data_IF_565618688060
#
_entry.id   IF_565618688060
#
_cell.length_a   1.000
_cell.length_b   1.000
_cell.length_c   1.000
_cell.angle_alpha   90.00
_cell.angle_beta   90.00
_cell.angle_gamma   90.00
#
_symmetry.space_group_name_H-M   'P 1'
#
loop_
_entity.id
_entity.type
_entity.pdbx_description
1 polymer ?
#
# COMPACT_ATOMS: atom_id res chain seq x y z
N UNK A 1 -35.95 -10.89 2.29
CA UNK A 1 -34.80 -11.65 1.89
C UNK A 1 -34.97 -11.66 -0.12
N UNK A 2 -36.25 -11.18 -0.26
CA UNK A 2 -36.94 -11.45 -1.70
C UNK A 2 -36.51 -10.27 -2.26
N UNK A 3 -36.41 -8.64 -1.53
CA UNK A 3 -36.29 -7.44 -1.99
C UNK A 3 -35.34 -7.12 -2.77
N UNK A 4 -33.99 -8.10 -1.99
CA UNK A 4 -32.57 -7.69 -3.48
C UNK A 4 -32.66 -8.66 -4.88
N UNK A 5 -33.40 -9.53 -5.12
CA UNK A 5 -33.69 -9.80 -6.02
C UNK A 5 -34.02 -8.89 -7.45
N UNK A 6 -34.74 -8.33 -6.75
CA UNK A 6 -35.25 -7.27 -7.93
C UNK A 6 -33.86 -6.35 -7.99
N UNK A 7 -33.47 -6.21 -7.62
CA UNK A 7 -32.14 -5.23 -7.98
C UNK A 7 -31.27 -5.78 -8.77
N UNK A 8 -31.13 -7.23 -8.79
CA UNK A 8 -30.35 -7.66 -9.10
C UNK A 8 -30.62 -8.30 -10.52
N UNK A 9 -31.64 -8.80 -11.07
CA UNK A 9 -32.91 -8.26 -12.11
C UNK A 9 -33.00 -7.47 -13.06
N UNK A 10 -32.83 -6.04 -12.59
CA UNK A 10 -32.38 -4.96 -13.40
C UNK A 10 -31.46 -4.85 -13.77
N UNK A 11 -30.11 -5.38 -13.29
CA UNK A 11 -28.78 -5.39 -13.64
C UNK A 11 -28.82 -6.31 -14.97
N UNK A 12 -29.69 -7.27 -15.04
CA UNK A 12 -29.37 -8.27 -16.03
C UNK A 12 -30.52 -9.03 -16.56
N UNK A 13 -31.73 -7.85 -16.65
CA UNK A 13 -33.02 -7.55 -17.12
C UNK A 13 -33.26 -8.58 -18.20
N UNK A 14 -31.69 -8.56 -19.35
CA UNK A 14 -31.99 -8.69 -20.94
C UNK A 14 -31.50 -10.69 -20.28
N UNK A 15 -31.47 -10.94 -19.30
CA UNK A 15 -30.54 -12.28 -18.88
C UNK A 15 -30.75 -13.06 -18.00
N UNK A 16 -32.68 -13.02 -17.73
CA UNK A 16 -32.87 -13.37 -16.62
C UNK A 16 -33.11 -14.60 -16.78
N UNK A 17 -33.47 -15.63 -17.66
CA UNK A 17 -33.32 -16.52 -18.30
C UNK A 17 -31.73 -17.48 -17.81
N UNK A 18 -30.87 -16.64 -17.72
CA UNK A 18 -30.25 -17.17 -17.40
C UNK A 18 -29.39 -16.68 -15.87
N UNK A 19 -30.02 -16.28 -15.16
CA UNK A 19 -29.65 -16.81 -13.66
C UNK A 19 -30.13 -17.79 -12.98
N UNK A 20 -29.48 -17.99 -12.13
CA UNK A 20 -29.08 -19.41 -11.64
C UNK A 20 -29.01 -18.78 -9.77
N UNK A 21 -30.30 -19.13 -9.20
CA UNK A 21 -30.55 -18.97 -7.89
C UNK A 21 -30.29 -19.92 -6.85
N UNK A 22 -29.03 -20.12 -6.10
CA UNK A 22 -28.38 -20.70 -4.82
C UNK A 22 -29.13 -20.36 -3.66
N UNK A 23 -30.12 -21.54 -3.80
CA UNK A 23 -30.88 -21.47 -2.29
C UNK A 23 -29.67 -22.54 -1.19
N UNK A 24 -29.12 -21.34 -0.52
CA UNK A 24 -28.23 -22.15 0.69
C UNK A 24 -28.36 -22.87 2.38
N UNK A 25 -28.10 -23.49 2.80
CA UNK A 25 -28.29 -23.77 4.02
C UNK A 25 -29.77 -24.64 4.41
N UNK A 26 -29.86 -25.67 2.67
CA UNK A 26 -30.89 -26.65 2.29
C UNK A 26 -31.01 -27.68 3.80
N UNK A 27 -30.01 -28.22 4.19
CA UNK A 27 -30.08 -29.35 5.44
C UNK A 27 -30.57 -28.72 6.53
N UNK A 28 -30.94 -27.75 6.78
CA UNK A 28 -31.79 -26.70 8.22
C UNK A 28 -33.25 -26.93 7.70
N UNK A 29 -33.76 -27.52 6.54
CA UNK A 29 -35.50 -27.42 6.49
C UNK A 29 -35.27 -28.82 7.24
N UNK A 30 -36.28 -28.22 8.08
CA UNK A 30 -36.66 -29.44 8.56
C UNK A 30 -38.19 -30.34 7.82
N UNK A 31 -38.62 -29.71 6.73
CA UNK A 31 -39.26 -30.27 5.65
C UNK A 31 -38.98 -29.70 4.25
N UNK A 32 -38.26 -30.95 4.55
CA UNK A 32 -36.88 -30.94 2.69
C UNK A 32 -38.22 -30.79 1.62
N UNK A 33 -39.06 -31.38 1.56
CA UNK A 33 -40.31 -31.91 0.33
C UNK A 33 -40.85 -30.74 0.02
N UNK A 34 -41.62 -30.63 1.32
CA UNK A 34 -42.85 -29.94 1.39
C UNK A 34 -42.34 -28.39 1.25
N UNK A 35 -41.05 -27.87 1.59
CA UNK A 35 -40.59 -26.29 1.11
C UNK A 35 -40.07 -26.55 0.56
N UNK A 36 -39.62 -27.28 -0.77
CA UNK A 36 -39.17 -27.45 -1.94
C UNK A 36 -40.33 -26.94 -2.91
N UNK A 37 -41.61 -27.72 -3.08
CA UNK A 37 -42.36 -27.48 -3.40
C UNK A 37 -43.15 -26.20 -3.56
N UNK A 38 -43.25 -25.51 -2.18
CA UNK A 38 -43.84 -24.28 -1.94
C UNK A 38 -42.86 -23.32 -2.28
N UNK A 39 -40.99 -22.85 -2.36
CA UNK A 39 -40.34 -22.09 -3.04
C UNK A 39 -40.52 -22.20 -4.08
N UNK A 40 -40.48 -23.36 -5.03
CA UNK A 40 -40.51 -23.59 -6.33
C UNK A 40 -41.94 -23.08 -6.85
N UNK A 41 -42.70 -23.08 -6.19
CA UNK A 41 -44.12 -22.58 -6.29
C UNK A 41 -44.34 -20.92 -6.32
N UNK A 42 -43.51 -20.57 -5.44
CA UNK A 42 -43.48 -19.17 -4.80
C UNK A 42 -42.75 -18.60 -6.20
N UNK A 43 -41.09 -19.28 -6.28
CA UNK A 43 -40.79 -18.37 -7.45
C UNK A 43 -40.88 -18.44 -8.53
N UNK A 44 -41.74 -19.29 -9.10
CA UNK A 44 -42.94 -19.39 -10.39
C UNK A 44 -43.65 -18.12 -10.46
N UNK A 45 -44.41 -18.33 -9.22
CA UNK A 45 -45.17 -17.15 -9.01
C UNK A 45 -44.85 -15.92 -9.02
N UNK A 46 -44.09 -15.43 -8.41
CA UNK A 46 -43.15 -14.08 -8.48
C UNK A 46 -42.23 -13.59 -9.43
N UNK A 47 -41.78 -14.90 -10.40
CA UNK A 47 -40.66 -15.05 -11.19
C UNK A 47 -40.75 -16.13 -12.24
N UNK A 48 -41.67 -15.58 -13.47
CA UNK A 48 -42.36 -16.99 -14.25
C UNK A 48 -40.98 -17.32 -15.13
N UNK A 49 -40.13 -16.26 -15.47
CA UNK A 49 -38.81 -16.24 -16.13
C UNK A 49 -37.70 -17.11 -15.69
N UNK A 50 -37.82 -17.14 -14.18
CA UNK A 50 -36.76 -18.42 -13.46
C UNK A 50 -36.94 -19.51 -13.22
N UNK A 51 -36.14 -20.38 -14.12
CA UNK A 51 -36.44 -21.88 -14.06
C UNK A 51 -35.30 -22.06 -13.56
N UNK A 52 -34.10 -21.85 -12.85
CA UNK A 52 -33.11 -22.35 -12.69
C UNK A 52 -32.73 -22.34 -10.85
N UNK A 53 -33.35 -23.37 -10.41
CA UNK A 53 -32.95 -22.84 -8.73
C UNK A 53 -32.42 -24.28 -8.04
N UNK A 54 -31.09 -24.03 -7.59
CA UNK A 54 -30.35 -24.98 -7.08
C UNK A 54 -30.87 -24.86 -5.45
N UNK A 55 -30.93 -26.15 -4.69
CA UNK A 55 -30.93 -25.86 -3.18
C UNK A 55 -29.83 -26.53 -3.07
N UNK A 56 -29.08 -25.87 -2.08
CA UNK A 56 -27.38 -26.41 -1.83
C UNK A 56 -27.17 -26.62 -0.14
N UNK A 57 -26.89 -27.51 0.50
CA UNK A 57 -26.41 -27.48 1.46
C UNK A 57 -24.82 -27.79 1.97
N UNK A 58 -24.35 -27.35 2.87
CA UNK A 58 -22.80 -27.82 3.53
C UNK A 58 -22.25 -28.87 3.32
N UNK A 59 -23.21 -29.92 3.51
CA UNK A 59 -23.56 -31.09 3.59
C UNK A 59 -23.02 -31.86 2.23
N UNK A 60 -23.46 -31.21 1.09
CA UNK A 60 -23.15 -31.36 -0.27
C UNK A 60 -21.89 -31.59 -0.85
N UNK A 61 -21.42 -32.31 -1.44
CA UNK A 61 -19.78 -32.75 -1.81
C UNK A 61 -20.09 -31.52 -3.09
N UNK A 62 -18.73 -31.11 -2.97
CA UNK A 62 -18.49 -29.86 -4.48
C UNK A 62 -18.68 -30.32 -5.72
N UNK A 63 -18.38 -31.46 -5.86
CA UNK A 63 -19.02 -32.64 -6.96
C UNK A 63 -20.39 -32.27 -7.48
N UNK A 64 -21.05 -33.01 -6.29
CA UNK A 64 -22.43 -32.41 -6.78
C UNK A 64 -22.83 -30.91 -7.07
N UNK A 65 -22.64 -29.82 -6.57
CA UNK A 65 -22.65 -28.84 -6.90
C UNK A 65 -22.28 -28.28 -7.89
N UNK A 66 -21.10 -28.47 -8.39
CA UNK A 66 -20.71 -28.56 -9.96
C UNK A 66 -21.81 -29.04 -10.90
N UNK A 67 -22.42 -30.56 -10.61
CA UNK A 67 -22.97 -30.64 -11.70
C UNK A 67 -24.51 -30.82 -11.64
N UNK A 68 -25.10 -29.84 -10.44
CA UNK A 68 -26.17 -28.81 -10.59
C UNK A 68 -25.99 -28.01 -10.90
N UNK A 69 -24.62 -26.92 -10.73
CA UNK A 69 -24.83 -26.05 -11.69
C UNK A 69 -24.35 -26.42 -13.20
N UNK A 70 -23.69 -27.49 -13.75
CA UNK A 70 -23.20 -27.69 -14.93
C UNK A 70 -24.63 -28.00 -15.24
N UNK A 71 -25.55 -28.93 -15.01
CA UNK A 71 -26.98 -29.29 -15.34
C UNK A 71 -27.88 -27.99 -15.65
N UNK A 72 -27.92 -26.55 -14.69
CA UNK A 72 -28.76 -25.85 -15.31
C UNK A 72 -28.18 -25.29 -16.04
N UNK A 73 -26.55 -24.89 -16.43
CA UNK A 73 -26.17 -24.33 -17.55
C UNK A 73 -26.24 -25.01 -19.07
N UNK A 74 -26.07 -26.00 -18.89
CA UNK A 74 -26.12 -27.25 -20.32
C UNK A 74 -27.25 -26.95 -20.93
N UNK A 75 -28.56 -26.14 -20.20
CA UNK A 75 -29.86 -26.60 -20.79
C UNK A 75 -30.22 -25.47 -20.78
N UNK A 76 -29.14 -24.44 -20.28
CA UNK A 76 -29.72 -22.40 -21.18
C UNK A 76 -29.55 -22.71 -22.34
N UNK A 77 -30.54 -21.95 -23.16
CA UNK A 77 -30.09 -21.95 -24.71
C UNK A 77 -28.66 -21.16 -24.96
N UNK A 78 -28.08 -21.32 -25.55
CA UNK A 78 -27.08 -20.69 -26.14
C UNK A 78 -27.22 -19.23 -27.15
N UNK A 79 -27.07 -18.00 -26.31
CA UNK A 79 -27.23 -16.57 -26.61
C UNK A 79 -25.87 -16.35 -27.17
N UNK A 80 -25.98 -15.85 -27.75
CA UNK A 80 -24.78 -15.03 -28.59
C UNK A 80 -25.06 -13.45 -28.33
N UNK A 81 -23.90 -13.05 -27.74
CA UNK A 81 -24.25 -11.71 -27.24
C UNK A 81 -23.48 -11.05 -27.93
N UNK A 82 -24.14 -10.37 -28.64
CA UNK A 82 -23.88 -9.32 -29.87
C UNK A 82 -23.46 -8.18 -28.96
N UNK A 83 -22.74 -7.54 -27.74
CA UNK A 83 -22.37 -6.43 -27.65
C UNK A 83 -21.88 -5.84 -28.73
N UNK A 84 -22.66 -4.89 -29.53
CA UNK A 84 -21.53 -4.02 -30.19
C UNK A 84 -20.71 -2.87 -28.98
N UNK A 85 -19.90 -2.61 -29.59
CA UNK A 85 -19.11 -1.62 -29.36
C UNK A 85 -19.02 -0.43 -28.84
N UNK A 86 -19.93 0.22 -29.61
CA UNK A 86 -20.79 1.82 -29.51
C UNK A 86 -21.59 1.53 -28.33
N UNK A 87 -22.26 -0.05 -27.87
CA UNK A 87 -23.11 -0.21 -26.71
C UNK A 87 -22.59 -0.23 -25.43
N UNK A 88 -21.13 -0.99 -25.55
CA UNK A 88 -20.30 -1.22 -24.65
C UNK A 88 -19.59 0.21 -24.38
N UNK A 89 -19.32 0.92 -24.91
CA UNK A 89 -18.66 2.18 -24.57
C UNK A 89 -19.84 3.34 -24.15
N UNK A 90 -20.84 3.28 -23.98
CA UNK A 90 -21.78 3.61 -23.71
C UNK A 90 -22.79 3.62 -22.10
N UNK A 91 -22.25 1.95 -21.92
CA UNK A 91 -22.95 1.34 -20.66
C UNK A 91 -21.91 1.08 -19.68
N UNK A 92 -20.44 1.22 -20.39
CA UNK A 92 -19.59 0.39 -19.36
C UNK A 92 -18.05 1.86 -19.71
N UNK A 93 -17.84 2.25 -18.08
CA UNK A 93 -17.10 3.49 -18.24
C UNK A 93 -15.33 3.61 -18.37
N UNK A 94 -15.07 1.71 -18.46
CA UNK A 94 -14.02 1.28 -18.80
C UNK A 94 -13.17 1.60 -19.65
N UNK A 95 -13.39 2.33 -21.00
CA UNK A 95 -12.55 2.77 -21.78
C UNK A 95 -12.51 4.49 -21.09
N UNK A 96 -13.28 5.44 -20.74
CA UNK A 96 -12.59 6.53 -20.04
C UNK A 96 -11.61 6.33 -18.71
N UNK A 97 -12.02 5.36 -18.31
CA UNK A 97 -11.79 5.32 -16.99
C UNK A 97 -9.72 5.03 -17.21
N UNK A 98 -9.91 4.07 -17.99
CA UNK A 98 -8.22 3.29 -18.74
C UNK A 98 -7.72 4.26 -19.49
N UNK A 99 -8.50 5.21 -20.14
CA UNK A 99 -7.85 6.60 -20.90
C UNK A 99 -7.03 7.56 -19.72
N UNK A 100 -8.12 7.33 -19.08
CA UNK A 100 -7.43 8.74 -17.69
C UNK A 100 -6.44 8.12 -16.78
N UNK A 101 -6.67 6.69 -16.39
CA UNK A 101 -5.62 6.13 -15.48
C UNK A 101 -4.00 6.40 -16.39
N UNK A 102 -4.06 6.18 -17.60
CA UNK A 102 -3.07 6.03 -18.75
C UNK A 102 -2.32 7.61 -18.60
N UNK A 103 -2.96 8.85 -18.81
CA UNK A 103 -3.05 9.98 -18.70
C UNK A 103 -2.14 10.18 -17.57
N UNK A 104 -2.80 10.05 -16.57
CA UNK A 104 -2.24 10.38 -15.17
C UNK A 104 -0.73 9.21 -14.85
N UNK A 105 -0.99 8.40 -15.72
CA UNK A 105 0.24 7.33 -15.05
C UNK A 105 1.53 8.04 -15.72
N UNK A 106 1.21 8.17 -17.10
CA UNK A 106 2.74 9.52 -17.66
C UNK A 106 2.83 10.22 -17.08
N UNK A 107 1.95 11.36 -16.21
CA UNK A 107 2.22 12.32 -15.73
C UNK A 107 3.06 12.09 -14.18
N UNK A 108 2.42 10.93 -13.55
CA UNK A 108 3.67 10.10 -12.44
C UNK A 108 4.80 9.82 -13.11
N UNK A 109 5.18 9.60 -14.01
CA UNK A 109 6.46 8.97 -14.69
C UNK A 109 7.16 9.91 -15.15
N UNK A 110 6.88 11.46 -15.71
CA UNK A 110 7.39 12.88 -15.60
C UNK A 110 7.74 13.13 -14.10
N UNK A 111 7.19 13.33 -13.26
CA UNK A 111 7.01 13.49 -11.98
C UNK A 111 8.47 13.56 -11.40
N UNK A 112 8.14 11.70 -11.71
CA UNK A 112 9.17 10.87 -10.95
C UNK A 112 10.81 11.19 -11.88
N UNK A 113 10.85 11.17 -12.98
CA UNK A 113 12.09 11.39 -13.43
C UNK A 113 12.70 12.87 -13.70
N UNK A 114 11.83 14.26 -13.12
CA UNK A 114 11.98 15.28 -13.22
C UNK A 114 12.76 15.58 -11.57
N UNK A 115 11.26 14.57 -10.78
CA UNK A 115 12.49 14.66 -9.29
C UNK A 115 13.34 13.58 -8.95
N UNK A 116 13.85 12.45 -10.12
CA UNK A 116 14.99 11.84 -9.92
C UNK A 116 16.06 12.84 -10.34
N UNK A 117 16.17 13.35 -11.55
CA UNK A 117 17.19 14.36 -12.01
C UNK A 117 17.17 15.59 -11.14
N UNK A 118 16.28 16.29 -10.64
CA UNK A 118 16.83 17.61 -9.20
C UNK A 118 17.47 16.95 -8.27
N UNK A 119 17.34 15.63 -7.79
CA UNK A 119 18.20 14.77 -7.15
C UNK A 119 19.66 14.58 -6.91
N UNK A 120 19.51 13.95 -8.36
CA UNK A 120 20.63 13.51 -9.09
C UNK A 120 22.22 15.05 -9.44
N UNK A 121 21.39 15.47 -9.93
CA UNK A 121 21.62 17.06 -9.63
C UNK A 121 22.47 17.44 -8.30
N UNK A 122 21.24 17.55 -7.32
CA UNK A 122 21.48 18.39 -5.95
C UNK A 122 22.50 17.22 -5.58
N UNK A 123 23.05 15.79 -5.21
CA UNK A 123 24.17 14.95 -4.81
C UNK A 123 25.57 15.42 -5.50
N UNK A 124 25.19 15.57 -7.02
CA UNK A 124 26.48 15.97 -7.91
C UNK A 124 26.88 17.47 -7.35
N UNK A 125 26.32 18.30 -6.65
CA UNK A 125 26.84 19.78 -6.33
C UNK A 125 26.94 19.52 -4.98
N UNK A 126 27.07 18.66 -4.12
CA UNK A 126 27.62 18.60 -2.80
C UNK A 126 28.72 19.20 -2.64
N UNK A 127 28.84 20.22 -2.11
CA UNK A 127 30.32 20.28 -1.90
C UNK A 127 30.46 20.86 0.25
N UNK A 128 31.22 19.91 0.58
CA UNK A 128 31.36 19.91 1.91
C UNK A 128 32.58 19.85 2.32
N UNK A 129 32.68 20.55 3.48
CA UNK A 129 34.82 20.77 4.05
C UNK A 129 35.23 19.29 4.72
N UNK A 130 34.36 18.90 5.30
CA UNK A 130 35.02 17.23 5.67
C UNK A 130 33.87 16.08 4.75
N UNK A 131 34.70 14.88 4.59
CA UNK A 131 33.90 13.43 4.33
C UNK A 131 33.13 13.05 4.78
N UNK A 132 32.62 13.23 6.15
CA UNK A 132 32.07 12.74 7.25
C UNK A 132 30.36 14.30 6.75
N UNK A 133 30.68 15.19 6.80
CA UNK A 133 29.44 15.90 6.21
C UNK A 133 28.72 15.52 4.74
N UNK A 134 29.82 15.06 3.80
CA UNK A 134 29.76 15.11 2.66
C UNK A 134 28.88 13.42 2.33
N UNK A 135 29.27 12.80 3.36
CA UNK A 135 28.43 11.21 3.48
C UNK A 135 26.82 11.84 3.93
N UNK A 136 27.07 12.14 4.85
CA UNK A 136 25.71 12.62 5.70
C UNK A 136 25.30 13.42 5.32
N UNK A 137 25.12 14.28 4.39
CA UNK A 137 24.35 14.70 3.09
C UNK A 137 24.15 14.06 2.22
N UNK A 138 24.87 13.43 1.35
CA UNK A 138 24.03 12.15 0.39
C UNK A 138 23.48 11.13 1.21
N UNK A 139 23.42 10.61 2.17
CA UNK A 139 22.91 9.66 3.14
C UNK A 139 21.39 10.41 2.96
N UNK A 140 21.13 11.79 3.64
CA UNK A 140 19.83 12.30 3.85
C UNK A 140 19.15 12.75 2.49
N UNK A 141 20.42 12.91 1.39
CA UNK A 141 19.55 13.21 -0.02
C UNK A 141 18.48 11.69 -0.07
N UNK A 142 19.45 10.40 0.04
CA UNK A 142 18.79 9.33 -0.55
C UNK A 142 17.45 8.98 0.64
N UNK A 143 17.41 9.47 2.14
CA UNK A 143 16.37 9.21 2.49
C UNK A 143 14.91 9.76 1.54
N UNK A 144 15.42 11.15 1.75
CA UNK A 144 14.91 12.47 1.58
C UNK A 144 13.96 11.67 0.11
N UNK A 145 14.86 10.97 -0.73
CA UNK A 145 14.12 11.11 -2.00
C UNK A 145 13.46 9.77 -2.00
N UNK A 146 13.69 8.81 -1.32
CA UNK A 146 12.67 7.82 -1.28
C UNK A 146 11.27 8.34 -0.49
N UNK A 147 11.31 9.14 0.48
CA UNK A 147 9.91 9.78 1.06
C UNK A 147 9.37 10.35 0.10
N UNK A 148 9.80 11.32 -0.82
CA UNK A 148 9.30 12.15 -2.04
C UNK A 148 8.39 10.93 -2.86
N UNK A 149 9.40 10.43 -3.37
CA UNK A 149 8.83 9.13 -4.30
C UNK A 149 7.56 8.09 -4.01
N UNK A 150 8.00 7.89 -2.60
CA UNK A 150 7.04 7.08 -1.79
C UNK A 150 5.16 8.37 -1.51
N UNK A 151 5.54 9.18 -1.54
CA UNK A 151 4.27 10.55 -1.44
C UNK A 151 3.79 10.60 -2.44
N UNK A 152 4.50 10.42 -3.81
CA UNK A 152 4.37 10.58 -5.03
C UNK A 152 3.13 9.58 -5.56
N UNK A 153 3.70 8.10 -5.63
CA UNK A 153 2.83 6.80 -5.34
C UNK A 153 1.79 7.18 -4.08
N UNK A 154 1.83 7.76 -3.21
CA UNK A 154 0.97 7.74 -2.51
C UNK A 154 -0.45 8.37 -3.34
N UNK A 155 -0.02 9.55 -3.73
CA UNK A 155 -0.62 10.56 -4.28
C UNK A 155 -1.75 10.47 -5.14
N UNK A 156 -0.80 8.99 -6.06
CA UNK A 156 -1.39 8.60 -7.50
C UNK A 156 -2.44 7.51 -6.92
N UNK A 157 -1.80 6.50 -5.83
CA UNK A 157 -2.74 5.58 -5.46
C UNK A 157 -4.40 6.19 -4.74
N UNK A 158 -4.73 7.71 -3.76
CA UNK A 158 -5.26 7.75 -3.06
C UNK A 158 -6.46 8.67 -4.42
N UNK A 159 -5.70 9.15 -5.51
CA UNK A 159 -6.68 9.62 -6.66
C UNK A 159 -6.85 8.45 -7.41
N UNK A 160 -6.48 7.48 -7.58
CA UNK A 160 -7.18 6.45 -8.14
C UNK A 160 -7.21 5.11 -8.30
N UNK A 161 -6.86 4.71 -6.66
CA UNK A 161 -7.12 3.42 -6.44
C UNK A 161 -8.46 2.59 -6.82
N UNK A 162 -9.44 3.64 -6.68
CA UNK A 162 -10.98 3.02 -6.61
C UNK A 162 -10.89 2.55 -8.17
N UNK A 163 -10.44 3.46 -9.29
CA UNK A 163 -10.39 3.37 -10.39
C UNK A 163 -9.80 2.17 -11.02
N UNK A 164 -8.55 1.75 -10.61
CA UNK A 164 -7.73 0.26 -10.40
C UNK A 164 -8.58 -0.92 -9.80
N UNK A 165 -9.44 -0.69 -8.71
CA UNK A 165 -9.92 -2.00 -8.44
C UNK A 165 -11.44 -1.95 -9.06
N UNK A 166 -11.93 -1.14 -9.95
CA UNK A 166 -13.28 -1.47 -10.46
C UNK A 166 -12.69 -1.83 -11.94
N UNK A 167 -11.82 -1.47 -12.46
CA UNK A 167 -10.73 -1.74 -13.13
C UNK A 167 -10.38 -3.73 -13.11
N UNK A 168 -10.15 -3.98 -12.32
CA UNK A 168 -9.50 -5.32 -11.91
C UNK A 168 -8.02 -5.00 -12.20
N UNK A 169 -7.68 -3.99 -12.12
CA UNK A 169 -6.05 -3.66 -12.86
C UNK A 169 -5.46 -3.74 -11.73
N UNK A 170 -4.82 -5.04 -10.98
CA UNK A 170 -4.02 -5.58 -10.42
C UNK A 170 -2.26 -5.70 -10.48
N UNK A 171 -2.49 -5.99 -12.03
CA UNK A 171 -1.32 -5.82 -12.43
C UNK A 171 -0.39 -4.58 -12.74
N UNK A 172 -0.85 -3.64 -12.98
CA UNK A 172 -0.96 -2.42 -13.06
C UNK A 172 -0.35 -1.65 -11.80
N UNK A 173 -0.87 -1.60 -11.07
CA UNK A 173 -0.78 -1.57 -9.82
C UNK A 173 0.47 -2.23 -8.87
N UNK A 174 1.34 -3.24 -9.43
CA UNK A 174 2.49 -4.04 -8.93
C UNK A 174 3.84 -3.43 -10.12
N UNK A 175 2.86 -3.15 -11.31
CA UNK A 175 3.82 -2.42 -12.33
C UNK A 175 4.43 -1.35 -11.84
N UNK A 176 2.90 -0.24 -11.20
CA UNK A 176 3.73 1.04 -10.99
C UNK A 176 4.79 0.93 -9.73
N UNK A 177 4.25 0.06 -8.68
CA UNK A 177 5.42 -0.18 -7.65
C UNK A 177 6.63 -0.60 -7.72
N UNK A 178 6.54 -1.49 -8.70
CA UNK A 178 8.08 -1.79 -9.17
C UNK A 178 9.11 -1.12 -9.84
N UNK A 179 8.16 0.04 -10.57
CA UNK A 179 9.06 1.03 -10.86
C UNK A 179 9.20 2.08 -10.14
N UNK A 180 8.47 2.25 -9.08
CA UNK A 180 8.65 3.24 -7.65
C UNK A 180 10.29 2.92 -7.37
N UNK A 181 10.01 1.34 -7.13
CA UNK A 181 11.12 1.07 -6.39
C UNK A 181 12.27 0.91 -6.95
N UNK A 182 12.59 0.69 -8.89
CA UNK A 182 13.26 0.77 -9.34
C UNK A 182 14.28 1.88 -9.36
N UNK A 183 13.38 3.22 -9.85
CA UNK A 183 13.64 4.40 -9.45
C UNK A 183 14.44 4.87 -8.84
N UNK A 184 13.93 4.33 -7.15
CA UNK A 184 14.78 4.56 -6.11
C UNK A 184 16.12 3.81 -5.78
N UNK A 185 16.16 2.48 -6.03
CA UNK A 185 17.46 1.89 -6.49
C UNK A 185 18.18 1.94 -7.54
N UNK A 186 17.73 2.84 -8.92
CA UNK A 186 18.83 3.73 -9.73
C UNK A 186 19.28 4.65 -8.86
N UNK A 187 18.69 5.29 -8.45
CA UNK A 187 19.05 6.25 -7.88
C UNK A 187 20.20 6.00 -6.73
N UNK A 188 19.98 5.50 -5.58
CA UNK A 188 20.84 4.74 -4.83
C UNK A 188 22.17 4.14 -5.41
N UNK A 189 21.97 3.83 -6.12
CA UNK A 189 23.25 3.22 -7.85
C UNK A 189 24.37 4.57 -7.42
N UNK A 190 23.69 5.47 -8.11
CA UNK A 190 24.26 6.54 -8.04
C UNK A 190 24.95 7.49 -7.03
N UNK A 191 24.23 7.17 -5.73
CA UNK A 191 24.93 8.01 -5.44
C UNK A 191 25.80 7.74 -4.40
N UNK A 192 25.43 6.11 -3.17
CA UNK A 192 26.38 5.26 -3.29
C UNK A 192 28.11 5.64 -3.59
N UNK A 193 28.15 5.31 -5.18
CA UNK A 193 29.82 5.55 -4.66
C UNK A 193 30.21 7.21 -5.33
N UNK A 194 29.73 7.87 -4.73
CA UNK A 194 29.91 9.85 -4.04
C UNK A 194 30.07 9.60 -2.99
N UNK A 195 30.17 8.50 -2.22
CA UNK A 195 30.14 8.29 -0.31
C UNK A 195 31.58 7.42 -0.24
N UNK A 196 32.14 7.63 1.12
CA UNK A 196 33.06 7.29 1.27
C UNK A 196 32.89 5.79 1.92
N UNK A 197 31.93 5.01 2.42
CA UNK A 197 31.78 3.86 2.41
C UNK A 197 30.16 3.44 1.71
N UNK A 198 30.13 2.00 2.32
CA UNK A 198 29.19 1.17 1.45
C UNK A 198 28.02 1.13 2.18
N UNK A 199 26.71 2.03 1.77
CA UNK A 199 25.62 1.48 2.66
C UNK A 199 25.28 0.12 2.79
N UNK A 200 25.17 -0.81 1.77
CA UNK A 200 24.81 -1.88 2.15
C UNK A 200 25.80 -2.63 2.84
N UNK A 201 26.65 -2.37 3.16
CA UNK A 201 27.88 -3.08 3.86
C UNK A 201 27.21 -3.51 5.47
N UNK A 202 26.60 -4.73 5.64
CA UNK A 202 26.28 -4.97 6.93
C UNK A 202 27.45 -4.68 7.85
N UNK A 203 28.54 -5.04 7.73
CA UNK A 203 29.56 -5.49 8.68
C UNK A 203 29.76 -3.29 9.36
N UNK A 204 29.44 -2.36 8.32
CA UNK A 204 29.90 -1.08 8.69
C UNK A 204 29.66 -0.40 9.25
N UNK A 205 29.71 -0.07 10.82
CA UNK A 205 29.17 0.13 11.74
C UNK A 205 28.22 1.60 11.81
N UNK A 206 28.90 2.08 10.34
CA UNK A 206 27.68 3.41 9.92
C UNK A 206 26.57 2.90 9.96
N UNK A 207 26.43 1.67 9.23
CA UNK A 207 24.84 1.35 8.62
C UNK A 207 24.49 0.87 9.83
N UNK A 208 25.11 0.60 11.10
CA UNK A 208 24.11 0.27 12.05
C UNK A 208 23.16 1.57 12.83
N UNK A 209 23.63 2.72 12.64
CA UNK A 209 22.76 3.47 13.24
C UNK A 209 21.36 3.85 12.73
N UNK A 210 20.41 4.10 13.26
CA UNK A 210 19.00 4.22 13.11
C UNK A 210 18.66 5.22 13.93
N UNK A 211 17.38 6.00 13.55
CA UNK A 211 16.52 6.72 13.87
C UNK A 211 15.00 6.03 14.12
N UNK A 212 14.65 6.33 15.36
CA UNK A 212 13.26 5.77 15.70
C UNK A 212 11.90 6.60 15.04
N UNK A 213 11.28 6.36 14.04
CA UNK A 213 10.02 6.86 12.99
C UNK A 213 9.26 8.01 14.12
N UNK A 214 8.87 7.09 15.51
CA UNK A 214 8.00 7.67 16.13
C UNK A 214 8.95 8.93 17.24
N UNK A 215 9.82 9.02 17.81
CA UNK A 215 10.20 9.72 19.04
C UNK A 215 11.72 10.02 17.96
N UNK A 216 12.38 10.15 16.73
CA UNK A 216 13.52 10.46 16.64
C UNK A 216 14.44 10.60 17.29
N UNK A 217 14.77 9.81 18.53
CA UNK A 217 15.78 9.05 19.05
C UNK A 217 16.44 8.45 17.89
N UNK A 218 18.18 8.29 18.50
CA UNK A 218 19.25 8.06 17.62
C UNK A 218 19.43 6.70 18.06
N UNK A 219 19.88 5.39 17.52
CA UNK A 219 20.03 4.16 18.34
C UNK A 219 21.09 3.77 17.22
N UNK A 220 21.79 2.76 18.03
CA UNK A 220 22.69 1.21 17.33
C UNK A 220 21.64 0.06 17.26
N UNK A 221 21.57 -0.59 16.25
CA UNK A 221 21.12 -1.46 15.54
C UNK A 221 22.07 -2.34 16.51
N UNK A 222 21.73 -3.62 17.50
CA UNK A 222 22.39 -4.46 18.41
C UNK A 222 22.00 -5.84 17.76
N UNK A 223 20.96 -6.20 16.84
CA UNK A 223 20.58 -7.32 16.41
C UNK A 223 18.94 -7.55 15.82
N UNK A 224 19.29 -8.54 14.74
CA UNK A 224 17.74 -8.76 14.80
C UNK A 224 16.43 -7.75 14.38
N UNK A 225 16.28 -8.19 13.30
CA UNK A 225 14.42 -7.45 12.92
C UNK A 225 13.91 -9.01 13.12
N UNK A 226 13.48 -9.13 14.88
CA UNK A 226 12.31 -10.10 14.69
C UNK A 226 11.50 -9.35 15.17
N UNK A 227 10.78 -8.19 14.61
CA UNK A 227 9.15 -8.06 14.84
C UNK A 227 9.31 -7.17 16.20
N UNK A 228 10.30 -7.56 17.33
CA UNK A 228 9.87 -7.64 18.55
C UNK A 228 10.78 -5.94 19.51
N UNK A 229 11.82 -5.54 18.37
CA UNK A 229 12.68 -4.73 18.91
C UNK A 229 11.72 -3.21 19.32
N UNK A 230 11.80 -2.73 20.38
CA UNK A 230 11.06 -1.79 20.27
C UNK A 230 12.21 -0.87 20.77
N UNK A 231 11.65 0.71 20.63
CA UNK A 231 12.24 1.95 20.87
C UNK A 231 12.13 2.31 22.59
N UNK A 232 13.70 1.62 22.87
CA UNK A 232 14.59 2.25 24.67
C UNK A 232 15.47 0.97 25.07
N UNK A 233 15.25 -0.07 24.17
CA UNK A 233 15.90 -1.45 24.67
C UNK A 233 17.68 -1.46 24.27
N UNK A 234 18.26 -1.05 25.29
CA UNK A 234 19.76 -1.13 25.31
C UNK A 234 20.09 -1.09 26.82
N UNK A 235 20.57 -2.81 26.46
CA UNK A 235 21.43 -3.45 27.70
C UNK A 235 22.71 -2.54 27.90
N UNK A 236 23.05 -1.77 27.02
CA UNK A 236 24.30 -1.37 26.69
C UNK A 236 24.36 -0.16 27.43
N UNK A 237 25.48 -0.01 28.91
CA UNK A 237 25.45 1.19 29.81
C UNK A 237 26.61 2.16 29.04
N UNK A 238 25.61 3.08 28.34
CA UNK A 238 26.10 3.99 27.20
C UNK A 238 26.23 5.76 28.17
N UNK A 239 27.71 5.47 28.90
CA UNK A 239 28.60 6.29 28.67
C UNK A 239 29.53 7.61 28.23
N UNK A 240 29.69 7.24 26.76
CA UNK A 240 30.54 7.90 25.92
C UNK A 240 29.99 8.86 24.83
N UNK A 241 28.85 8.54 24.40
CA UNK A 241 28.48 8.91 22.75
C UNK A 241 27.58 9.92 23.14
N UNK A 242 27.88 10.81 24.42
CA UNK A 242 26.62 12.03 24.41
C UNK A 242 27.35 13.59 23.79
N UNK A 243 28.37 13.23 22.08
CA UNK A 243 28.66 14.16 21.88
C UNK A 243 28.96 14.93 20.20
N UNK A 244 28.18 13.82 19.89
CA UNK A 244 28.22 13.81 18.01
C UNK A 244 26.57 13.93 18.08
N UNK A 245 25.92 15.51 17.53
CA UNK A 245 24.82 15.51 16.61
C UNK A 245 24.82 15.04 15.35
N UNK A 246 24.75 13.92 14.99
CA UNK A 246 24.56 13.31 13.77
C UNK A 246 23.69 14.06 12.52
N UNK A 247 22.92 15.03 12.76
CA UNK A 247 22.28 16.00 11.65
C UNK A 247 22.62 17.55 12.23
N UNK A 248 23.32 18.00 11.41
CA UNK A 248 23.20 19.30 10.84
C UNK A 248 22.75 19.92 9.86
N UNK A 249 22.25 19.21 9.17
CA UNK A 249 21.74 19.40 7.79
C UNK A 249 20.09 19.18 7.70
N UNK A 250 19.10 20.01 6.82
CA UNK A 250 17.87 20.23 6.73
C UNK A 250 17.90 20.63 5.21
N UNK A 251 17.15 19.59 4.52
CA UNK A 251 16.84 19.96 3.02
C UNK A 251 15.69 20.98 2.77
N UNK A 252 16.28 22.19 2.07
CA UNK A 252 14.65 22.96 2.22
C UNK A 252 14.35 23.03 0.60
N UNK A 253 13.49 23.89 -0.15
CA UNK A 253 13.31 24.39 -1.41
C UNK A 253 13.65 25.57 -1.42
N UNK A 254 14.42 26.32 -2.07
CA UNK A 254 14.96 27.90 -2.08
C UNK A 254 14.42 28.55 -3.71
N UNK A 255 13.61 29.15 -3.56
CA UNK A 255 13.68 29.67 -4.94
C UNK A 255 13.16 28.46 -6.39
N UNK A 256 12.32 27.45 -5.64
CA UNK A 256 12.29 26.51 -6.75
C UNK A 256 13.28 25.47 -6.66
N UNK A 257 14.60 25.39 -6.19
CA UNK A 257 15.79 24.37 -6.21
C UNK A 257 15.91 23.84 -4.27
N UNK A 258 16.44 22.53 -4.57
CA UNK A 258 16.62 21.83 -3.09
C UNK A 258 18.11 22.46 -2.87
N UNK A 259 18.20 23.07 -1.85
CA UNK A 259 19.27 23.08 -1.29
C UNK A 259 19.43 22.83 0.32
N UNK A 260 20.71 22.79 0.39
CA UNK A 260 21.11 21.95 2.41
C UNK A 260 20.85 23.32 3.12
N UNK A 261 20.35 23.35 3.65
CA UNK A 261 20.46 24.42 5.32
C UNK A 261 21.17 23.70 6.38
N UNK A 262 22.11 24.48 6.61
CA UNK A 262 22.88 23.87 7.97
C UNK A 262 22.30 24.26 8.92
N UNK A 263 21.37 23.45 9.90
CA UNK A 263 21.10 23.76 11.10
C UNK A 263 21.85 24.40 12.21
N UNK A 264 21.74 25.84 12.11
CA UNK A 264 22.78 25.85 13.30
C UNK A 264 22.19 25.30 15.05
N UNK A 265 23.47 24.53 15.40
CA UNK A 265 23.39 24.00 16.83
C UNK A 265 23.03 25.23 17.44
N UNK A 266 21.83 25.60 17.67
CA UNK A 266 21.41 25.93 19.31
C UNK A 266 21.40 25.67 19.96
N UNK A 267 22.78 25.47 21.13
CA UNK A 267 23.30 25.07 22.28
C UNK A 267 22.33 24.93 22.87
N UNK A 268 20.81 24.61 22.56
CA UNK A 268 20.29 23.98 23.63
C UNK A 268 20.51 22.65 24.00
N UNK A 269 21.48 22.81 25.31
CA UNK A 269 21.56 21.73 25.35
C UNK A 269 21.03 20.63 25.79
N UNK A 270 21.15 19.18 25.24
CA UNK A 270 20.39 18.22 25.32
C UNK A 270 19.37 17.92 26.25
N UNK A 271 19.85 18.50 27.49
CA UNK A 271 19.59 18.19 29.02
C UNK A 271 18.34 19.25 28.92
N UNK A 272 17.70 20.27 28.12
CA UNK A 272 16.62 21.08 28.32
C UNK A 272 15.46 20.62 27.35
N UNK A 273 15.70 19.84 26.13
CA UNK A 273 14.60 19.21 25.76
C UNK A 273 14.29 17.76 26.01
N UNK A 274 15.63 17.13 26.51
CA UNK A 274 15.39 15.68 26.84
C UNK A 274 14.46 16.21 28.61
N UNK A 275 14.93 17.02 29.52
CA UNK A 275 14.08 17.21 30.81
C UNK A 275 12.94 17.56 30.30
N UNK A 276 12.43 18.66 29.49
CA UNK A 276 10.76 18.78 29.05
C UNK A 276 10.50 17.73 28.55
N UNK A 277 10.72 16.80 27.81
CA UNK A 277 10.15 15.29 27.54
C UNK A 277 10.58 14.06 28.58
N UNK A 278 11.21 14.56 29.54
CA UNK A 278 11.22 13.53 30.92
C UNK A 278 10.67 13.86 31.90
N UNK A 279 10.24 15.36 32.05
CA UNK A 279 9.24 15.46 33.24
C UNK A 279 7.70 14.99 32.46
N UNK A 280 7.10 15.14 32.04
CA UNK A 280 5.91 14.38 31.23
C UNK A 280 5.92 12.56 31.41
N UNK A 281 7.26 12.28 31.62
CA UNK A 281 7.56 10.87 31.88
C UNK A 281 7.59 10.20 32.97
N UNK A 282 8.17 11.15 34.04
CA UNK A 282 7.98 10.53 35.95
C UNK A 282 7.16 10.03 36.43
N UNK A 283 6.47 9.32 35.55
CA UNK A 283 5.68 8.34 36.09
C UNK A 283 5.80 6.98 35.67
N UNK A 284 6.47 5.82 36.45
CA UNK A 284 6.74 4.50 36.24
C UNK A 284 8.20 4.12 35.18
N UNK A 285 9.01 3.69 36.24
CA UNK A 285 10.04 2.94 35.31
C UNK A 285 11.47 2.99 35.30
N UNK A 286 12.49 2.79 35.75
CA UNK A 286 13.97 2.96 35.60
C UNK A 286 14.54 2.35 34.27
N UNK A 287 15.10 2.84 33.28
CA UNK A 287 16.37 2.24 32.48
C UNK A 287 15.80 2.09 30.92
N UNK A 288 14.92 2.97 30.51
CA UNK A 288 14.68 2.93 28.84
C UNK A 288 14.88 4.15 28.70
N UNK A 289 15.23 4.83 27.54
CA UNK A 289 15.74 6.20 26.80
C UNK A 289 15.25 5.90 25.47
N UNK A 290 13.78 5.91 25.41
CA UNK A 290 13.29 5.63 24.21
C UNK A 290 11.42 5.65 24.40
N UNK A 291 10.73 6.45 22.84
CA UNK A 291 9.14 5.84 23.34
C UNK A 291 8.85 4.32 23.16
N UNK A 292 9.45 3.32 23.63
CA UNK A 292 8.98 1.81 23.78
C UNK A 292 7.94 1.28 22.42
N UNK A 293 7.96 2.12 21.58
CA UNK A 293 7.02 1.09 20.40
C UNK A 293 7.62 0.40 19.36
N UNK A 294 7.26 -0.63 19.01
CA UNK A 294 7.96 -1.63 18.08
C UNK A 294 8.22 -1.01 16.92
N UNK A 295 9.14 -1.17 16.04
CA UNK A 295 9.62 -1.13 14.75
C UNK A 295 9.23 -1.99 13.89
#
# INVERSE_FOLDING_TARGET
MIDNYYEVEQLVYNYVNKVVVLISHWDQSKNSQNNYEEICKKFQNEYPTLNNLIFYSERSSKAELANLIYGCVSNMEKDKLEIKDEQFFLKFNVYQMKTKLKVSYNEYQRKAILLSKEYTELILSVQCQSVEDKDEVIHMTIVYFKDEMEALLNEFRAKHGLDMVELDYYVFVVKLEKENVKICYDFVERAVPLMSYNLFDNKDPRNLIKRCPYCQLIWFKTEGYDGTTTCGNSDFKSNSINKKVFWKYKMRRKGGKLQWEKTPIEKETPEQKLEETLKDQNAASSKRVGCGKQF
#
